data_IF_950589429862
#
_entry.id   IF_950589429862
#
_cell.length_a   1.000
_cell.length_b   1.000
_cell.length_c   1.000
_cell.angle_alpha   90.00
_cell.angle_beta   90.00
_cell.angle_gamma   90.00
#
_symmetry.space_group_name_H-M   'P 1'
#
loop_
_entity.id
_entity.type
_entity.pdbx_description
1 polymer ?
#
# COMPACT_ATOMS: atom_id res chain seq x y z
N UNK A 1 28.26 -26.53 -3.71
CA UNK A 1 27.59 -25.41 -2.79
C UNK A 1 28.35 -25.04 -1.58
N UNK A 2 28.75 -23.77 -0.96
CA UNK A 2 29.42 -23.79 0.07
C UNK A 2 27.95 -23.30 0.93
N UNK A 3 28.45 -23.73 2.55
CA UNK A 3 27.29 -23.31 2.97
C UNK A 3 26.90 -22.16 3.39
N UNK A 4 28.09 -21.32 3.14
CA UNK A 4 27.26 -19.93 2.63
C UNK A 4 26.06 -19.36 1.51
N UNK A 5 26.44 -20.25 0.38
CA UNK A 5 25.68 -20.12 -0.30
C UNK A 5 23.89 -20.45 -0.19
N UNK A 6 23.73 -22.04 1.06
CA UNK A 6 22.42 -22.01 1.49
C UNK A 6 22.00 -21.21 2.28
N UNK A 7 22.39 -20.47 3.26
CA UNK A 7 22.45 -19.95 4.20
C UNK A 7 21.83 -18.56 3.83
N UNK A 8 22.19 -18.03 2.65
CA UNK A 8 21.94 -16.69 1.71
C UNK A 8 20.52 -17.11 1.15
N UNK A 9 20.34 -18.50 0.46
CA UNK A 9 19.01 -19.09 0.10
C UNK A 9 18.50 -18.85 1.12
N UNK A 10 18.26 -19.70 1.85
CA UNK A 10 17.98 -19.58 3.34
C UNK A 10 17.18 -18.30 3.54
N UNK A 11 17.81 -17.09 4.15
CA UNK A 11 17.47 -15.71 4.67
C UNK A 11 16.37 -15.63 3.11
N UNK A 12 17.20 -15.75 1.86
CA UNK A 12 16.05 -14.98 0.85
C UNK A 12 14.72 -15.79 0.98
N UNK A 13 14.68 -17.16 1.03
CA UNK A 13 13.24 -17.70 1.10
C UNK A 13 12.13 -17.44 2.48
N UNK A 14 13.25 -16.91 3.25
CA UNK A 14 12.40 -16.62 4.42
C UNK A 14 12.10 -14.95 4.36
N UNK A 15 12.90 -14.32 3.81
CA UNK A 15 12.38 -12.69 3.57
C UNK A 15 10.94 -13.15 2.70
N UNK A 16 10.80 -13.74 1.57
CA UNK A 16 9.88 -13.95 0.66
C UNK A 16 8.27 -14.76 1.24
N UNK A 17 8.79 -16.06 2.65
CA UNK A 17 7.44 -16.26 3.22
C UNK A 17 7.04 -15.51 4.14
N UNK A 18 7.31 -14.43 4.77
CA UNK A 18 6.84 -13.86 6.02
C UNK A 18 6.18 -12.40 5.78
N UNK A 19 5.92 -12.10 3.96
CA UNK A 19 5.07 -10.67 4.19
C UNK A 19 3.59 -10.69 4.19
N UNK A 20 2.96 -10.63 5.31
CA UNK A 20 2.36 -10.18 5.86
C UNK A 20 1.84 -8.81 4.84
N UNK A 21 0.81 -8.21 4.25
CA UNK A 21 0.21 -7.26 4.12
C UNK A 21 -0.13 -6.49 5.02
N UNK A 22 -0.04 -5.46 5.24
CA UNK A 22 -0.31 -4.53 6.27
C UNK A 22 -0.94 -3.38 5.61
N UNK A 23 -2.13 -2.92 6.39
CA UNK A 23 -2.66 -1.91 5.18
C UNK A 23 -3.35 -0.79 6.34
N UNK A 24 -3.42 0.40 6.28
CA UNK A 24 -4.05 1.60 7.24
C UNK A 24 -5.65 1.24 7.12
N UNK A 25 -6.45 1.15 8.56
CA UNK A 25 -7.39 0.98 8.76
C UNK A 25 -8.54 2.01 9.15
N UNK A 26 -9.65 2.23 8.96
CA UNK A 26 -10.19 3.14 9.91
C UNK A 26 -10.62 4.17 9.14
N UNK A 27 -11.67 5.19 9.45
CA UNK A 27 -11.90 6.39 8.90
C UNK A 27 -11.21 7.55 9.16
N UNK A 28 -11.01 8.50 8.41
CA UNK A 28 -10.65 9.91 8.22
C UNK A 28 -10.89 10.84 8.99
N UNK A 29 -10.57 11.45 10.19
CA UNK A 29 -11.39 12.17 11.14
C UNK A 29 -11.76 11.58 12.48
N UNK A 30 -11.97 9.86 12.28
CA UNK A 30 -12.31 8.92 14.09
C UNK A 30 -10.85 7.87 13.81
N UNK A 31 -10.01 8.65 13.23
CA UNK A 31 -8.70 7.22 14.36
C UNK A 31 -8.44 6.65 12.75
N UNK A 32 -6.85 6.71 12.70
CA UNK A 32 -5.92 5.66 11.36
C UNK A 32 -5.85 4.88 12.34
N UNK A 33 -5.63 3.61 11.98
CA UNK A 33 -5.01 2.79 12.81
C UNK A 33 -4.34 2.15 11.50
N UNK A 34 -3.46 0.87 11.94
CA UNK A 34 -3.23 -0.12 11.00
C UNK A 34 -3.01 -1.32 11.15
N UNK A 35 -3.62 -2.41 10.62
CA UNK A 35 -3.86 -3.52 10.52
C UNK A 35 -2.79 -4.60 9.75
N UNK A 36 -2.55 -5.83 10.38
CA UNK A 36 -2.02 -6.96 9.88
C UNK A 36 -3.37 -7.52 8.87
N UNK A 37 -3.17 -7.58 7.46
CA UNK A 37 -4.46 -8.50 6.90
C UNK A 37 -4.33 -9.59 6.66
N UNK A 38 -5.48 -10.38 6.90
CA UNK A 38 -5.43 -11.93 6.69
C UNK A 38 -4.52 -12.28 5.43
N UNK A 39 -4.25 -13.68 5.81
CA UNK A 39 -3.08 -14.33 4.96
C UNK A 39 -3.91 -14.48 3.13
N UNK A 40 -5.23 -14.70 2.94
CA UNK A 40 -5.99 -14.32 1.90
C UNK A 40 -5.68 -13.15 1.71
N UNK A 41 -5.92 -11.88 2.13
CA UNK A 41 -5.79 -10.92 1.64
C UNK A 41 -4.43 -9.96 1.13
N UNK A 42 -4.65 -10.05 -0.41
CA UNK A 42 -3.52 -9.31 -1.02
C UNK A 42 -3.19 -7.67 -1.53
N UNK A 43 -4.74 -7.21 -1.35
CA UNK A 43 -4.94 -5.67 -1.48
C UNK A 43 -5.39 -4.79 -0.39
N UNK A 44 -4.74 -3.62 -0.50
CA UNK A 44 -5.15 -2.60 0.70
C UNK A 44 -6.06 -2.00 0.12
N UNK A 45 -7.26 -1.30 0.43
CA UNK A 45 -8.01 -0.68 -0.27
C UNK A 45 -8.49 0.80 0.34
N UNK A 46 -8.77 1.93 0.01
CA UNK A 46 -9.00 3.22 -0.04
C UNK A 46 -10.15 3.74 -0.57
N UNK A 47 -11.70 3.86 0.12
CA UNK A 47 -12.79 4.40 -0.67
C UNK A 47 -12.72 6.00 -0.23
N UNK A 48 -13.07 6.37 -0.95
CA UNK A 48 -14.05 8.03 -0.83
C UNK A 48 -14.99 8.69 -1.19
N UNK A 49 -16.05 9.19 -0.07
CA UNK A 49 -17.26 9.22 -0.40
C UNK A 49 -17.60 10.89 0.02
N UNK A 50 -18.62 11.00 -0.84
CA UNK A 50 -18.79 12.35 -0.25
C UNK A 50 -20.43 12.45 0.47
N UNK A 51 -20.79 12.94 1.48
CA UNK A 51 -21.69 12.71 2.26
C UNK A 51 -21.86 14.22 2.13
N UNK A 52 -23.46 14.39 2.13
CA UNK A 52 -24.24 15.51 2.52
C UNK A 52 -23.93 16.12 3.69
N UNK A 53 -23.66 15.75 5.02
CA UNK A 53 -23.53 16.30 6.34
C UNK A 53 -22.38 16.04 6.67
N UNK A 54 -21.68 15.41 6.38
CA UNK A 54 -19.92 15.14 6.93
C UNK A 54 -18.91 15.71 6.05
N UNK A 55 -19.44 15.86 4.86
CA UNK A 55 -18.70 16.44 3.69
C UNK A 55 -18.11 14.61 3.18
N UNK A 56 -16.35 15.19 2.71
CA UNK A 56 -15.38 13.81 2.38
C UNK A 56 -15.24 13.15 2.92
N UNK A 57 -15.96 11.78 3.36
CA UNK A 57 -15.56 10.59 3.89
C UNK A 57 -14.43 9.96 3.18
N UNK A 58 -13.66 9.39 4.01
CA UNK A 58 -12.39 8.46 3.99
C UNK A 58 -12.30 7.50 4.36
N UNK A 59 -12.52 6.21 3.80
CA UNK A 59 -12.69 4.68 4.42
C UNK A 59 -11.39 3.87 3.83
N UNK A 60 -10.76 3.27 4.45
CA UNK A 60 -9.08 2.38 4.73
C UNK A 60 -9.22 0.78 4.98
N UNK A 61 -8.89 0.26 4.25
CA UNK A 61 -8.98 -1.41 5.27
C UNK A 61 -8.09 -2.34 4.38
N UNK A 62 -8.37 -3.26 4.50
CA UNK A 62 -7.52 -4.61 3.53
C UNK A 62 -8.58 -5.35 2.83
N UNK A 63 -8.33 -5.49 1.72
CA UNK A 63 -9.86 -5.60 0.86
C UNK A 63 -10.06 -7.01 0.70
N UNK A 64 -11.46 -7.40 2.12
CA UNK A 64 -11.87 -8.55 2.42
C UNK A 64 -12.44 -9.39 1.90
N UNK A 65 -13.20 -7.86 0.66
CA UNK A 65 -14.32 -8.54 0.30
C UNK A 65 -13.61 -8.74 -1.65
N UNK A 66 -12.84 -8.88 -1.55
CA UNK A 66 -11.81 -9.33 -3.19
C UNK A 66 -12.47 -8.35 -4.45
N UNK A 67 -12.70 -6.80 -3.91
CA UNK A 67 -13.14 -5.53 -5.11
C UNK A 67 -11.51 -5.41 -5.91
N UNK A 68 -10.89 -5.67 -5.02
CA UNK A 68 -9.70 -5.11 -5.99
C UNK A 68 -8.85 -5.81 -6.68
N UNK A 69 -9.32 -6.94 -6.53
CA UNK A 69 -8.97 -8.35 -7.42
C UNK A 69 -9.51 -8.21 -8.88
N UNK A 70 -10.72 -7.56 -9.29
CA UNK A 70 -10.99 -7.06 -10.13
C UNK A 70 -10.34 -5.39 -10.75
N UNK A 71 -10.72 -4.62 -9.95
CA UNK A 71 -9.84 -3.06 -9.96
C UNK A 71 -8.30 -3.72 -10.24
N UNK A 72 -7.33 -4.33 -9.83
CA UNK A 72 -6.02 -4.23 -9.66
C UNK A 72 -4.95 -2.92 -9.04
N UNK A 73 -3.87 -2.78 -8.66
CA UNK A 73 -3.52 -1.81 -8.12
C UNK A 73 -3.59 -0.22 -8.85
N UNK A 74 -4.98 -0.04 -8.71
CA UNK A 74 -5.57 1.63 -9.42
C UNK A 74 -6.63 1.82 -8.15
N UNK A 75 -6.86 3.43 -9.04
CA UNK A 75 -8.43 3.83 -8.79
C UNK A 75 -9.45 3.78 -9.60
N UNK A 76 -10.48 3.51 -9.33
CA UNK A 76 -11.88 3.89 -10.32
C UNK A 76 -12.33 4.75 -9.24
N UNK A 77 -13.46 5.69 -10.65
CA UNK A 77 -14.33 6.57 -9.91
C UNK A 77 -15.70 6.59 -10.45
N UNK A 78 -16.55 5.77 -9.72
CA UNK A 78 -18.27 6.19 -10.00
C UNK A 78 -18.77 7.64 -9.82
N UNK A 79 -19.12 7.89 -10.79
CA UNK A 79 -19.67 9.40 -10.82
C UNK A 79 -21.20 9.03 -10.60
N UNK A 80 -21.62 8.19 -10.83
CA UNK A 80 -23.45 8.19 -10.05
C UNK A 80 -23.14 8.19 -8.65
N UNK A 81 -22.60 7.92 -7.78
CA UNK A 81 -22.33 7.46 -6.16
C UNK A 81 -21.72 8.67 -5.76
N UNK A 82 -21.01 9.25 -6.33
CA UNK A 82 -19.80 10.17 -6.11
C UNK A 82 -18.61 9.55 -5.45
N UNK A 83 -18.47 8.49 -5.95
CA UNK A 83 -17.32 7.40 -5.34
C UNK A 83 -16.23 6.98 -5.63
N UNK A 84 -14.96 7.45 -5.01
CA UNK A 84 -13.70 6.79 -5.25
C UNK A 84 -13.40 5.65 -4.96
N UNK A 85 -12.94 4.39 -5.39
CA UNK A 85 -12.17 3.51 -4.79
C UNK A 85 -10.71 3.45 -5.73
N UNK A 86 -9.74 3.37 -4.19
CA UNK A 86 -8.35 2.88 -4.62
C UNK A 86 -7.82 1.65 -3.91
N UNK A 87 -7.18 1.04 -5.04
CA UNK A 87 -6.43 -0.69 -4.76
C UNK A 87 -4.81 -0.12 -5.08
N UNK A 88 -4.17 -0.91 -3.98
CA UNK A 88 -2.47 -1.10 -3.69
C UNK A 88 -2.67 -2.07 -3.29
N UNK A 89 -1.12 -2.83 -3.38
CA UNK A 89 -0.33 -4.14 -3.63
C UNK A 89 1.07 -3.62 -2.37
N UNK A 90 1.04 -3.04 -1.56
CA UNK A 90 2.09 -3.08 -0.18
C UNK A 90 1.60 -2.54 0.68
N UNK A 91 2.94 -2.87 1.59
CA UNK A 91 2.93 -2.64 3.02
C UNK A 91 2.30 -1.11 3.31
N UNK A 92 1.29 -1.00 3.98
CA UNK A 92 0.52 0.66 4.42
C UNK A 92 0.71 1.53 2.35
N UNK A 93 0.62 0.99 1.63
CA UNK A 93 0.25 2.13 0.82
C UNK A 93 -0.84 2.95 0.25
N UNK A 94 -1.89 1.97 0.90
CA UNK A 94 -3.17 3.35 1.45
C UNK A 94 -3.31 4.32 2.31
N UNK A 95 -1.37 4.39 2.52
CA UNK A 95 -1.73 5.64 3.60
C UNK A 95 -1.67 7.07 2.96
N UNK A 96 -0.54 6.76 1.49
CA UNK A 96 0.07 8.33 0.52
C UNK A 96 -1.80 8.65 0.42
N UNK A 97 -1.36 10.02 0.37
CA UNK A 97 -1.44 11.02 -0.86
C UNK A 97 -0.51 10.94 -1.69
N UNK A 98 -0.48 10.63 -2.97
CA UNK A 98 0.25 10.15 -4.09
C UNK A 98 1.87 10.98 -4.06
N UNK A 99 1.89 11.93 -2.97
CA UNK A 99 3.22 13.02 -3.75
C UNK A 99 4.14 12.32 -3.40
N UNK A 100 4.88 11.90 -2.24
CA UNK A 100 6.07 11.45 -2.13
C UNK A 100 6.53 10.14 -2.62
N UNK A 101 6.10 8.88 -3.03
CA UNK A 101 6.37 7.56 -3.65
C UNK A 101 7.39 8.19 -4.81
N UNK A 102 6.76 9.17 -5.97
CA UNK A 102 7.95 9.67 -6.91
C UNK A 102 8.84 10.19 -6.84
N UNK A 103 9.48 10.77 -5.41
CA UNK A 103 10.67 11.34 -5.37
C UNK A 103 11.88 11.12 -4.52
N UNK A 104 11.49 10.04 -3.91
CA UNK A 104 12.39 9.17 -2.87
C UNK A 104 13.23 8.58 -4.19
N UNK A 105 12.72 7.48 -5.28
CA UNK A 105 14.15 7.22 -6.22
C UNK A 105 15.11 8.19 -7.16
N UNK A 106 14.53 9.59 -6.58
CA UNK A 106 15.20 10.75 -7.50
C UNK A 106 16.17 11.00 -6.61
N UNK A 107 15.59 11.23 -5.44
CA UNK A 107 16.88 11.24 -4.18
C UNK A 107 17.93 10.39 -3.81
N UNK A 108 17.44 9.20 -4.49
CA UNK A 108 18.52 8.23 -3.81
C UNK A 108 19.69 8.29 -5.08
N UNK A 109 19.18 8.45 -6.30
CA UNK A 109 20.09 8.92 -7.46
C UNK A 109 21.31 10.09 -6.85
N UNK A 110 20.24 11.04 -7.00
CA UNK A 110 21.43 12.12 -6.87
C UNK A 110 22.40 11.52 -5.53
N UNK A 111 22.03 11.38 -4.35
CA UNK A 111 22.80 10.96 -3.57
C UNK A 111 24.43 9.96 -3.48
N UNK A 112 23.82 9.05 -4.97
CA UNK A 112 24.85 8.28 -5.55
C UNK A 112 25.63 8.93 -6.50
N UNK A 113 25.07 10.00 -7.37
CA UNK A 113 26.14 10.47 -8.01
C UNK A 113 26.75 11.53 -7.37
N UNK A 114 26.57 12.38 -6.16
CA UNK A 114 27.11 13.30 -5.39
C UNK A 114 28.68 12.54 -4.80
N UNK A 115 27.76 11.16 -3.75
CA UNK A 115 28.94 10.48 -3.56
C UNK A 115 29.98 9.50 -4.23
N UNK A 116 29.62 9.44 -5.79
CA UNK A 116 30.95 8.89 -6.77
C UNK A 116 31.57 9.60 -6.90
N UNK A 117 31.25 11.09 -7.24
CA UNK A 117 31.54 12.25 -7.42
C UNK A 117 32.87 13.45 -6.70
N UNK A 118 32.58 12.89 -5.54
CA UNK A 118 33.50 13.36 -4.54
C UNK A 118 34.38 12.40 -4.37
#
# INVERSE_FOLDING_TARGET
MSHLTLITFAIILQIILVNSLDCFTGRLNFGLMYTQCSANVNYCAKMATIDPVQGLIIEKGCDAENFCTTIGSRCLYDSYNEMEICCCRSNLCNGSMTYLYYWLPCLIITFIVIVINL
#
